data_IF_371695294453
#
_entry.id   IF_371695294453
#
_cell.length_a   1.000
_cell.length_b   1.000
_cell.length_c   1.000
_cell.angle_alpha   90.00
_cell.angle_beta   90.00
_cell.angle_gamma   90.00
#
_symmetry.space_group_name_H-M   'P 1'
#
loop_
_entity.id
_entity.type
_entity.pdbx_description
1 polymer ?
#
# COMPACT_ATOMS: atom_id res chain seq x y z
N UNK A 1 -7.21 14.40 -23.59
CA UNK A 1 -5.66 14.05 -22.28
C UNK A 1 -5.40 15.26 -21.72
N UNK A 2 -5.32 15.52 -20.95
CA UNK A 2 -4.61 16.52 -20.34
C UNK A 2 -3.17 16.25 -19.12
N UNK A 3 -2.25 16.58 -19.63
CA UNK A 3 -0.63 16.98 -18.92
C UNK A 3 -0.59 17.59 -17.36
N UNK A 4 -0.30 16.71 -16.58
CA UNK A 4 -0.41 17.73 -15.15
C UNK A 4 0.71 17.66 -14.85
N UNK A 5 1.37 18.48 -14.39
CA UNK A 5 2.54 19.18 -13.64
C UNK A 5 1.98 19.10 -12.08
N UNK A 6 3.06 18.61 -11.51
CA UNK A 6 3.11 19.44 -9.62
C UNK A 6 4.44 19.66 -9.36
N UNK A 7 4.68 20.45 -9.18
CA UNK A 7 5.55 21.37 -8.11
C UNK A 7 5.57 21.10 -6.81
N UNK A 8 6.56 20.34 -5.99
CA UNK A 8 6.83 20.53 -4.83
C UNK A 8 7.64 21.40 -4.21
N UNK A 9 7.50 22.58 -3.42
CA UNK A 9 7.70 23.51 -2.92
C UNK A 9 8.00 23.53 -1.16
N UNK A 10 9.41 23.99 -1.24
CA UNK A 10 9.75 24.32 0.45
C UNK A 10 9.59 25.30 1.15
N UNK A 11 8.56 26.09 1.36
CA UNK A 11 8.46 27.28 2.08
C UNK A 11 7.86 28.45 0.98
N UNK A 12 7.45 29.54 1.62
CA UNK A 12 7.14 30.41 0.96
C UNK A 12 8.06 31.18 -0.17
N UNK A 13 9.36 31.15 0.22
CA UNK A 13 10.46 31.86 -0.85
C UNK A 13 10.89 30.54 -1.68
N UNK A 14 10.44 29.74 -1.87
CA UNK A 14 10.46 28.81 -2.94
C UNK A 14 10.06 29.29 -4.52
N UNK A 15 10.92 30.41 -4.64
CA UNK A 15 10.11 31.19 -5.69
C UNK A 15 10.96 30.44 -6.86
N UNK A 16 11.61 29.05 -7.10
CA UNK A 16 12.37 28.44 -8.33
C UNK A 16 11.42 28.59 -9.22
N UNK A 17 11.91 29.24 -10.55
CA UNK A 17 11.67 29.04 -11.44
C UNK A 17 11.31 27.90 -12.25
N UNK A 18 10.04 26.85 -13.16
CA UNK A 18 10.30 25.49 -12.74
C UNK A 18 10.64 25.49 -14.98
N UNK A 19 11.21 25.29 -15.35
CA UNK A 19 11.25 24.39 -16.99
C UNK A 19 10.37 23.39 -17.25
N UNK A 20 9.40 23.67 -17.67
CA UNK A 20 8.39 22.78 -17.95
C UNK A 20 8.51 22.29 -19.15
N UNK A 21 8.32 20.95 -19.48
CA UNK A 21 8.69 20.03 -20.25
C UNK A 21 7.57 20.29 -21.84
N UNK A 22 6.53 20.67 -21.18
CA UNK A 22 5.37 20.91 -22.17
C UNK A 22 4.95 22.72 -22.25
N UNK A 23 4.26 22.67 -23.47
CA UNK A 23 3.95 24.05 -23.49
C UNK A 23 2.48 24.59 -22.91
N UNK A 24 1.59 23.22 -22.80
CA UNK A 24 0.52 23.18 -22.18
C UNK A 24 0.61 21.92 -21.04
N UNK A 25 0.53 22.55 -19.41
CA UNK A 25 -0.08 21.99 -18.91
C UNK A 25 -0.75 22.11 -17.31
N UNK A 26 -1.50 22.02 -16.77
CA UNK A 26 -2.47 21.99 -15.62
C UNK A 26 -0.61 22.08 -14.57
N UNK A 27 -0.72 23.14 -13.93
CA UNK A 27 0.31 23.13 -13.21
C UNK A 27 -0.58 23.00 -11.59
N UNK A 28 -0.21 22.29 -10.36
CA UNK A 28 -0.19 22.57 -8.96
C UNK A 28 0.96 22.78 -8.24
N UNK A 29 0.89 23.33 -7.73
CA UNK A 29 2.12 24.00 -6.41
C UNK A 29 1.37 23.39 -5.24
N UNK A 30 2.54 22.31 -4.72
CA UNK A 30 2.34 22.03 -3.24
C UNK A 30 3.58 22.35 -2.54
N UNK A 31 3.39 22.92 -1.59
CA UNK A 31 4.20 23.29 -0.61
C UNK A 31 4.31 22.78 0.34
N UNK A 32 5.20 22.07 0.84
CA UNK A 32 5.71 21.21 1.96
C UNK A 32 6.02 21.41 2.92
N UNK A 33 6.52 22.76 3.00
CA UNK A 33 7.05 23.29 4.47
C UNK A 33 5.90 24.38 5.28
N UNK A 34 5.47 24.40 6.06
CA UNK A 34 4.72 25.33 7.07
C UNK A 34 5.38 26.42 7.40
N UNK A 35 4.90 27.72 7.89
CA UNK A 35 5.73 28.64 8.43
C UNK A 35 6.37 28.16 9.50
N UNK A 36 6.07 27.02 10.37
CA UNK A 36 6.40 27.00 11.93
C UNK A 36 8.25 26.00 11.14
N UNK A 37 8.18 26.29 10.25
CA UNK A 37 9.63 25.25 9.73
C UNK A 37 9.29 23.80 9.47
N UNK A 38 7.94 23.17 9.82
CA UNK A 38 7.58 21.54 10.06
C UNK A 38 6.99 21.01 9.07
N UNK A 39 7.39 19.97 8.28
CA UNK A 39 6.73 19.15 7.08
C UNK A 39 5.42 19.13 6.86
N UNK A 40 4.62 19.51 6.14
CA UNK A 40 3.15 19.35 5.86
C UNK A 40 2.92 17.98 5.40
N UNK A 41 1.48 17.96 4.91
CA UNK A 41 1.09 16.73 4.62
C UNK A 41 1.11 15.36 5.47
N UNK A 42 1.38 15.66 6.88
CA UNK A 42 1.06 14.20 7.66
C UNK A 42 2.55 14.03 8.10
N UNK A 43 3.91 14.70 6.70
CA UNK A 43 5.38 14.02 7.14
C UNK A 43 5.92 14.90 8.37
N UNK A 44 5.49 15.72 8.82
CA UNK A 44 6.33 16.34 10.03
C UNK A 44 5.76 15.62 11.38
N UNK A 45 4.77 14.63 11.68
CA UNK A 45 4.13 13.73 12.14
C UNK A 45 4.64 12.37 12.30
N UNK A 46 5.37 12.28 11.31
CA UNK A 46 6.59 10.63 11.05
C UNK A 46 7.40 11.23 11.49
N UNK A 47 8.62 12.64 11.31
CA UNK A 47 9.72 12.69 11.66
C UNK A 47 9.72 13.09 13.15
N UNK A 48 8.44 13.99 13.79
CA UNK A 48 7.84 14.13 15.12
C UNK A 48 8.09 12.63 15.67
N UNK A 49 7.47 11.72 15.45
CA UNK A 49 7.43 10.16 16.30
C UNK A 49 8.44 9.79 16.03
N UNK A 50 9.56 10.04 15.00
CA UNK A 50 11.13 9.11 15.23
C UNK A 50 12.07 10.19 16.59
N UNK A 51 11.84 11.09 15.98
CA UNK A 51 12.87 11.75 16.68
C UNK A 51 12.34 11.93 18.36
N UNK A 52 10.88 11.36 18.85
CA UNK A 52 10.94 11.09 20.06
C UNK A 52 11.14 9.78 20.65
N UNK A 53 11.75 8.76 19.72
CA UNK A 53 12.34 7.53 19.58
C UNK A 53 13.95 7.85 19.74
N UNK A 54 14.62 9.42 19.89
CA UNK A 54 15.99 9.18 19.51
C UNK A 54 16.06 8.46 18.15
N UNK A 55 15.89 9.00 16.99
CA UNK A 55 15.72 8.82 15.84
C UNK A 55 15.97 9.66 14.65
N UNK A 56 17.04 10.22 13.97
CA UNK A 56 17.27 11.16 12.83
C UNK A 56 17.91 10.45 11.67
N UNK A 57 16.01 10.57 10.68
CA UNK A 57 16.56 10.53 8.89
C UNK A 57 17.63 11.21 8.16
N UNK A 58 18.24 10.27 7.46
CA UNK A 58 19.17 11.06 6.77
C UNK A 58 17.87 12.20 5.49
N UNK A 59 18.67 13.25 4.99
CA UNK A 59 18.02 14.49 3.74
C UNK A 59 17.63 13.39 2.88
N UNK A 60 18.11 12.30 2.44
CA UNK A 60 17.75 11.58 1.21
C UNK A 60 16.74 10.70 1.45
N UNK A 61 16.57 10.19 2.67
CA UNK A 61 15.42 9.20 3.17
C UNK A 61 14.26 10.53 3.37
N UNK A 62 13.98 11.40 3.28
CA UNK A 62 13.40 12.66 3.88
C UNK A 62 13.03 13.18 2.41
N UNK A 63 13.69 13.41 1.72
CA UNK A 63 13.62 13.70 0.06
C UNK A 63 13.01 12.54 -0.82
N UNK A 64 12.96 11.02 0.11
CA UNK A 64 12.09 10.36 -0.66
C UNK A 64 10.88 9.96 -0.35
N UNK A 65 10.88 10.87 0.88
CA UNK A 65 9.06 10.73 2.01
C UNK A 65 8.51 11.85 1.04
N UNK A 66 9.11 12.77 0.76
CA UNK A 66 8.43 14.25 -0.10
C UNK A 66 7.98 13.43 -1.41
N UNK A 67 8.56 13.00 -2.45
CA UNK A 67 8.86 12.77 -3.48
C UNK A 67 7.40 11.31 -2.85
N UNK A 68 7.27 10.55 -2.18
CA UNK A 68 6.08 10.01 -2.03
C UNK A 68 4.57 10.47 -1.87
N UNK A 69 4.74 11.38 -1.08
CA UNK A 69 3.88 12.23 -0.82
C UNK A 69 3.36 13.29 -2.02
N UNK A 70 4.03 13.81 -3.07
CA UNK A 70 3.66 14.21 -4.04
C UNK A 70 3.02 13.52 -5.15
N UNK A 71 3.79 12.09 -5.27
CA UNK A 71 2.94 11.08 -5.55
C UNK A 71 1.43 10.71 -5.68
N UNK A 72 1.49 10.98 -4.20
CA UNK A 72 0.43 10.69 -3.64
C UNK A 72 -0.77 11.73 -3.92
N UNK A 73 -0.15 13.22 -4.03
CA UNK A 73 -1.20 14.09 -4.13
C UNK A 73 -1.45 13.61 -5.62
N UNK A 74 -0.84 13.49 -6.73
CA UNK A 74 -1.07 13.40 -7.82
C UNK A 74 -2.22 12.28 -8.00
N UNK A 75 -1.55 10.83 -7.43
CA UNK A 75 -2.06 9.71 -7.55
C UNK A 75 -3.70 9.55 -7.13
N UNK A 76 -4.15 10.45 -6.05
CA UNK A 76 -5.53 10.38 -5.12
C UNK A 76 -5.98 11.88 -6.04
N UNK A 77 -5.73 12.54 -6.38
CA UNK A 77 -6.34 14.11 -6.94
C UNK A 77 -6.49 13.89 -8.25
N UNK A 78 -6.04 13.93 -8.93
CA UNK A 78 -6.04 14.00 -10.98
C UNK A 78 -6.81 12.87 -10.96
N UNK A 79 -7.85 13.29 -11.76
CA UNK A 79 -9.24 12.45 -11.92
C UNK A 79 -8.63 11.79 -13.40
N UNK A 80 -8.90 10.24 -13.12
CA UNK A 80 -8.33 9.19 -14.41
C UNK A 80 -9.76 9.48 -15.15
N UNK A 81 -10.64 9.40 -14.89
CA UNK A 81 -12.06 9.82 -15.84
C UNK A 81 -11.75 10.92 -16.99
N UNK A 82 -11.41 12.07 -16.06
CA UNK A 82 -11.12 13.50 -16.94
C UNK A 82 -10.04 14.18 -17.27
N UNK A 83 -8.66 12.93 -17.10
CA UNK A 83 -7.76 13.35 -17.76
C UNK A 83 -7.16 12.54 -18.49
N UNK A 84 -7.51 10.93 -18.52
CA UNK A 84 -6.56 9.89 -19.30
C UNK A 84 -7.68 9.52 -20.56
N UNK A 85 -7.01 9.17 -21.43
CA UNK A 85 -7.12 9.13 -22.79
C UNK A 85 -8.68 7.80 -23.46
N UNK A 86 -7.69 6.57 -22.43
CA UNK A 86 -8.32 5.83 -22.17
C UNK A 86 -9.11 5.42 -21.08
N UNK A 87 -9.30 6.76 -20.50
CA UNK A 87 -10.09 6.82 -19.06
C UNK A 87 -9.30 5.98 -17.76
N UNK A 88 -8.01 5.47 -17.85
CA UNK A 88 -7.19 4.89 -17.49
C UNK A 88 -5.62 5.83 -17.12
N UNK A 89 -4.75 5.80 -17.94
CA UNK A 89 -3.36 6.13 -18.02
C UNK A 89 -3.17 7.76 -17.95
N UNK A 90 -3.10 8.48 -17.04
CA UNK A 90 -2.53 10.26 -16.65
C UNK A 90 -1.17 10.17 -17.09
N UNK A 91 -0.42 11.29 -17.84
CA UNK A 91 0.40 11.89 -17.79
C UNK A 91 1.03 12.98 -17.17
N UNK A 92 1.85 12.94 -16.18
CA UNK A 92 2.06 13.11 -14.52
C UNK A 92 3.50 13.97 -14.90
N UNK A 93 4.01 15.14 -14.67
CA UNK A 93 5.14 15.40 -14.13
C UNK A 93 5.13 15.77 -12.84
N UNK A 94 6.49 15.45 -12.24
CA UNK A 94 6.94 16.15 -10.82
C UNK A 94 8.12 16.74 -10.50
N UNK A 95 8.42 17.85 -10.39
CA UNK A 95 9.37 18.62 -9.88
C UNK A 95 9.83 18.46 -8.22
N UNK A 96 10.20 18.41 -7.85
CA UNK A 96 10.77 17.40 -6.42
C UNK A 96 11.91 18.60 -6.13
N UNK A 97 12.12 19.03 -4.96
CA UNK A 97 13.59 19.60 -4.27
C UNK A 97 13.97 18.85 -3.55
N UNK A 98 15.45 18.35 -3.77
CA UNK A 98 16.39 17.25 -3.05
C UNK A 98 17.28 17.96 -3.02
N UNK A 99 18.07 17.39 -1.58
CA UNK A 99 19.56 17.40 -1.41
C UNK A 99 20.34 17.51 -1.79
N UNK A 100 20.71 16.41 -2.54
CA UNK A 100 21.41 16.12 -3.91
C UNK A 100 20.86 15.66 -5.55
N UNK A 101 20.83 16.62 -6.15
CA UNK A 101 20.10 16.67 -7.30
C UNK A 101 20.76 15.30 -8.14
N UNK A 102 22.01 15.07 -7.84
CA UNK A 102 22.51 14.73 -9.65
C UNK A 102 22.58 12.82 -8.66
N UNK A 103 21.91 12.44 -7.76
CA UNK A 103 22.09 11.44 -6.98
C UNK A 103 20.33 10.77 -7.81
N UNK A 104 19.24 11.85 -7.46
CA UNK A 104 17.88 11.21 -8.06
C UNK A 104 17.99 11.84 -9.55
N UNK A 105 18.73 12.56 -10.01
CA UNK A 105 18.80 13.00 -11.61
C UNK A 105 18.91 11.48 -12.16
N UNK A 106 20.11 10.66 -11.66
CA UNK A 106 20.00 9.06 -12.21
C UNK A 106 19.65 8.54 -11.66
N UNK A 107 18.41 8.33 -10.93
CA UNK A 107 17.30 7.36 -10.67
C UNK A 107 16.18 7.53 -11.49
N UNK A 108 16.03 8.96 -12.49
CA UNK A 108 14.92 8.97 -12.87
C UNK A 108 14.44 7.92 -13.68
N UNK A 109 14.57 7.37 -14.22
CA UNK A 109 14.02 5.80 -15.17
C UNK A 109 13.93 4.93 -14.46
N UNK A 110 14.44 4.69 -13.22
CA UNK A 110 14.03 3.61 -12.32
C UNK A 110 12.90 3.91 -11.65
N UNK A 111 12.92 5.32 -11.15
CA UNK A 111 11.37 5.34 -10.25
C UNK A 111 10.44 5.63 -11.50
N UNK A 112 10.75 6.42 -12.75
CA UNK A 112 9.43 6.26 -13.92
C UNK A 112 8.82 5.23 -13.82
N UNK A 113 10.10 4.18 -14.46
CA UNK A 113 9.43 2.47 -14.50
C UNK A 113 8.75 1.68 -13.36
N UNK A 114 9.03 2.36 -11.89
CA UNK A 114 8.82 1.63 -10.84
C UNK A 114 7.05 2.53 -10.85
N UNK A 115 6.86 3.28 -10.97
CA UNK A 115 5.79 4.36 -11.21
C UNK A 115 4.79 3.97 -11.85
N UNK A 116 5.01 3.93 -12.86
CA UNK A 116 4.20 3.67 -14.26
C UNK A 116 3.79 1.69 -14.11
N UNK A 117 4.94 1.12 -13.45
CA UNK A 117 4.12 -0.71 -13.02
C UNK A 117 3.60 -0.44 -11.85
N UNK A 118 3.43 0.54 -10.99
CA UNK A 118 2.50 0.91 -9.74
C UNK A 118 1.22 1.05 -10.08
N UNK A 119 1.15 2.41 -10.86
CA UNK A 119 -0.37 3.17 -11.26
C UNK A 119 -0.97 3.01 -12.27
N UNK A 120 0.22 2.54 -13.51
CA UNK A 120 -0.38 2.34 -14.43
C UNK A 120 -0.65 3.57 -15.67
N UNK A 121 0.32 4.89 -14.62
CA UNK A 121 0.22 5.94 -15.69
C UNK A 121 1.73 6.25 -16.27
N UNK A 122 1.42 7.25 -16.85
CA UNK A 122 2.97 7.86 -17.27
C UNK A 122 3.55 9.17 -16.31
N UNK A 123 4.81 8.73 -15.69
CA UNK A 123 5.22 9.47 -15.17
C UNK A 123 7.07 10.00 -15.46
N UNK A 124 6.75 11.61 -15.57
CA UNK A 124 8.25 12.44 -15.81
C UNK A 124 9.19 12.89 -14.58
N UNK A 125 9.88 12.72 -14.32
CA UNK A 125 10.42 13.34 -12.50
C UNK A 125 11.52 14.38 -12.86
N UNK A 126 11.50 15.20 -12.88
CA UNK A 126 13.05 16.50 -12.39
C UNK A 126 12.56 16.49 -11.27
N UNK A 127 14.05 16.40 -11.23
CA UNK A 127 14.96 16.79 -8.98
C UNK A 127 15.26 18.19 -9.15
N UNK A 128 15.48 18.85 -8.51
CA UNK A 128 16.09 20.49 -8.39
C UNK A 128 16.99 20.59 -7.31
N UNK A 129 18.02 21.25 -6.86
CA UNK A 129 17.71 21.50 -5.86
C UNK A 129 17.12 22.45 -4.64
N UNK A 130 17.36 22.05 -3.25
CA UNK A 130 16.09 22.46 -2.13
C UNK A 130 16.72 23.86 -2.28
N UNK A 131 15.99 24.93 -1.54
CA UNK A 131 16.03 26.16 -1.38
C UNK A 131 16.78 26.32 -0.18
N UNK A 132 18.23 27.18 0.54
CA UNK A 132 18.76 27.20 1.64
C UNK A 132 18.02 27.15 2.50
N UNK A 133 17.67 26.06 3.67
CA UNK A 133 16.74 26.82 4.76
C UNK A 133 17.16 27.17 6.21
N UNK A 134 17.56 27.91 7.18
CA UNK A 134 18.12 28.45 7.98
C UNK A 134 18.21 27.62 9.32
N UNK A 135 16.86 26.64 9.11
CA UNK A 135 17.57 25.15 10.42
C UNK A 135 17.28 24.10 9.93
N UNK A 136 17.64 24.11 8.55
CA UNK A 136 17.74 22.74 7.58
C UNK A 136 16.00 22.10 7.84
N UNK A 137 16.02 21.23 6.85
CA UNK A 137 14.96 20.55 6.88
C UNK A 137 14.55 19.21 8.25
N UNK A 138 15.45 19.27 8.72
CA UNK A 138 15.68 17.57 9.37
C UNK A 138 16.12 18.27 10.81
N UNK A 139 15.24 18.10 11.82
CA UNK A 139 15.88 18.78 13.40
C UNK A 139 16.14 17.58 13.73
N UNK A 140 17.72 17.33 14.10
CA UNK A 140 18.21 16.34 15.18
C UNK A 140 17.53 15.97 16.15
N UNK A 141 17.50 14.68 16.68
CA UNK A 141 17.00 14.47 17.89
C UNK A 141 17.92 14.32 19.21
N UNK A 142 17.37 15.79 20.39
CA UNK A 142 18.59 15.64 21.20
C UNK A 142 18.12 14.37 22.11
N UNK A 143 16.77 13.93 22.01
CA UNK A 143 16.28 12.78 23.02
C UNK A 143 17.29 11.27 22.92
N UNK A 144 17.98 11.19 24.17
CA UNK A 144 18.74 9.22 24.12
C UNK A 144 17.98 8.17 23.53
N UNK A 145 18.18 7.15 22.76
CA UNK A 145 17.60 6.34 21.94
C UNK A 145 16.90 5.73 22.65
N UNK A 146 16.00 5.51 22.98
CA UNK A 146 14.83 5.42 23.88
C UNK A 146 14.28 3.25 23.39
N UNK A 147 14.86 2.98 22.35
CA UNK A 147 14.21 1.67 22.07
C UNK A 147 15.77 1.23 20.76
N UNK A 148 15.83 0.21 19.98
CA UNK A 148 17.15 -0.31 19.47
C UNK A 148 16.06 -1.37 18.69
N UNK A 149 14.79 -1.03 17.68
CA UNK A 149 14.58 -1.94 16.69
C UNK A 149 15.23 -2.57 16.52
N UNK A 150 14.95 -3.78 16.75
CA UNK A 150 15.77 -5.58 15.10
C UNK A 150 15.79 -4.79 13.48
N UNK A 151 14.18 -4.53 13.12
CA UNK A 151 13.79 -4.37 12.13
C UNK A 151 12.41 -3.60 12.22
N UNK A 152 12.14 -3.11 10.79
CA UNK A 152 10.90 -1.72 10.72
C UNK A 152 10.17 -3.11 10.35
N UNK A 153 8.51 -3.02 10.20
CA UNK A 153 6.96 -3.80 9.93
C UNK A 153 6.56 -2.53 9.05
N UNK A 154 5.99 -3.15 8.32
CA UNK A 154 4.49 -1.73 7.68
C UNK A 154 3.14 -2.43 8.33
N UNK A 155 2.60 -1.51 9.12
CA UNK A 155 1.79 -1.84 9.76
C UNK A 155 0.23 -1.30 9.53
N UNK A 156 -0.52 -1.88 8.60
CA UNK A 156 -1.35 -1.13 8.06
C UNK A 156 -2.70 -1.18 8.57
N UNK A 157 -2.98 -1.77 9.93
CA UNK A 157 -4.09 -2.49 10.36
C UNK A 157 -5.06 -3.45 10.00
N UNK A 158 -4.96 -4.30 8.97
CA UNK A 158 -5.14 -5.15 8.12
C UNK A 158 -4.14 -6.60 8.90
N UNK A 159 -5.24 -7.85 8.59
CA UNK A 159 -4.99 -8.92 8.81
C UNK A 159 -3.03 -9.18 8.56
N UNK A 160 -3.15 -9.19 7.45
CA UNK A 160 -1.45 -9.62 6.97
C UNK A 160 -0.59 -9.08 7.97
N UNK A 161 -0.74 -7.64 8.08
CA UNK A 161 0.19 -6.92 9.01
C UNK A 161 0.30 -7.16 10.57
N UNK A 162 -1.15 -7.64 10.73
CA UNK A 162 -1.16 -8.13 12.44
C UNK A 162 -0.69 -9.30 12.31
N UNK A 163 -0.48 -10.77 11.39
CA UNK A 163 0.07 -11.84 11.38
C UNK A 163 1.49 -11.39 11.32
N UNK A 164 1.94 -10.41 10.65
CA UNK A 164 3.08 -10.30 10.50
C UNK A 164 4.14 -9.81 11.45
N UNK A 165 2.84 -8.30 12.64
CA UNK A 165 3.33 -8.50 13.45
C UNK A 165 4.02 -9.12 14.76
N UNK A 166 2.25 -10.23 14.62
CA UNK A 166 2.03 -11.32 15.68
C UNK A 166 3.98 -12.25 15.56
N UNK A 167 3.85 -12.88 14.47
CA UNK A 167 4.94 -13.69 14.15
C UNK A 167 6.32 -13.25 14.68
N UNK A 168 6.89 -12.00 14.42
CA UNK A 168 7.48 -10.99 14.57
C UNK A 168 7.79 -10.90 16.13
N UNK A 169 7.13 -10.54 16.95
CA UNK A 169 7.13 -10.27 18.26
C UNK A 169 7.07 -11.44 19.23
N UNK A 170 6.45 -12.67 18.71
CA UNK A 170 6.51 -13.98 19.27
C UNK A 170 7.77 -14.72 19.57
N UNK A 171 8.71 -14.51 18.39
CA UNK A 171 9.82 -14.92 17.75
C UNK A 171 11.01 -13.96 18.47
N UNK A 172 10.78 -13.24 19.71
CA UNK A 172 11.48 -12.42 20.31
C UNK A 172 11.78 -11.10 19.37
N UNK A 173 11.35 -10.27 18.45
CA UNK A 173 11.71 -9.59 17.47
C UNK A 173 11.19 -8.36 18.45
N UNK A 174 11.96 -7.09 18.36
CA UNK A 174 11.73 -5.92 18.78
C UNK A 174 11.62 -4.28 17.43
N UNK A 175 9.95 -4.42 17.47
CA UNK A 175 10.06 -3.80 15.96
C UNK A 175 9.78 -2.70 16.38
N UNK A 176 10.18 -1.52 14.84
CA UNK A 176 9.37 -0.58 14.63
C UNK A 176 8.12 -0.54 13.78
N UNK A 177 7.05 -0.40 14.38
CA UNK A 177 6.08 -0.74 13.54
C UNK A 177 5.75 1.05 12.34
N UNK A 178 5.16 0.96 10.93
CA UNK A 178 5.26 1.86 10.63
C UNK A 178 3.64 1.88 10.02
N UNK A 179 3.12 3.14 9.94
CA UNK A 179 1.69 3.02 9.39
C UNK A 179 1.67 4.53 8.75
N UNK A 180 0.48 4.44 7.44
CA UNK A 180 0.15 5.21 7.22
C UNK A 180 -0.99 5.30 7.14
N UNK A 181 -1.88 6.29 7.25
CA UNK A 181 -3.56 6.69 7.66
C UNK A 181 -3.73 7.63 6.46
N UNK A 182 -4.88 8.30 5.92
CA UNK A 182 -5.66 9.37 5.15
C UNK A 182 -7.22 9.37 6.29
N UNK A 183 -7.68 8.49 6.28
CA UNK A 183 -9.21 8.30 6.87
C UNK A 183 -9.33 7.36 8.26
N UNK A 184 -9.78 8.36 9.21
CA UNK A 184 -10.33 7.86 10.22
C UNK A 184 -10.79 6.66 10.63
N UNK A 185 -11.16 5.37 9.72
CA UNK A 185 -11.28 4.09 9.61
C UNK A 185 -10.38 3.67 9.77
N UNK A 186 -9.11 3.51 8.79
CA UNK A 186 -8.15 3.10 9.10
C UNK A 186 -7.48 3.53 10.06
N UNK A 187 -7.20 4.74 10.83
CA UNK A 187 -6.36 4.70 11.26
C UNK A 187 -7.11 4.34 13.25
N UNK A 188 -8.56 4.08 13.18
CA UNK A 188 -8.81 3.15 13.96
C UNK A 188 -8.50 1.45 14.64
N UNK A 189 -8.45 1.30 13.52
CA UNK A 189 -8.09 -0.16 12.92
C UNK A 189 -6.72 -0.31 13.20
N UNK A 190 -5.80 0.44 12.76
CA UNK A 190 -4.08 0.41 13.26
C UNK A 190 -4.00 0.72 14.73
N UNK A 191 -4.53 1.34 15.56
CA UNK A 191 -4.64 1.85 17.01
C UNK A 191 -4.78 0.73 17.73
N UNK A 192 -6.09 0.09 17.47
CA UNK A 192 -6.99 -0.95 18.20
C UNK A 192 -5.99 -2.34 18.04
N UNK A 193 -5.37 -2.61 16.85
CA UNK A 193 -4.55 -3.37 16.44
C UNK A 193 -3.06 -3.78 17.23
N UNK A 194 -2.52 -2.52 17.02
CA UNK A 194 -1.56 -1.72 18.08
C UNK A 194 -1.60 -1.93 19.71
N UNK A 195 -2.40 -1.82 19.86
CA UNK A 195 -3.21 -1.75 21.55
C UNK A 195 -3.30 -3.16 21.83
N UNK A 196 -3.79 -3.60 21.11
CA UNK A 196 -4.27 -5.39 21.20
C UNK A 196 -2.61 -6.27 21.74
N UNK A 197 -2.08 -5.68 20.25
CA UNK A 197 -0.34 -6.09 20.59
C UNK A 197 0.45 -6.31 21.63
N UNK A 198 -0.21 -4.60 22.36
CA UNK A 198 0.52 -3.85 23.47
C UNK A 198 0.47 -4.74 24.81
N UNK A 199 -1.33 -5.17 24.68
CA UNK A 199 -2.25 -6.01 25.58
C UNK A 199 -1.35 -7.25 25.80
N UNK A 200 -1.10 -8.19 24.52
CA UNK A 200 -0.52 -9.29 24.75
C UNK A 200 1.09 -9.36 24.82
N UNK A 201 1.82 -8.86 24.47
CA UNK A 201 2.89 -8.49 24.06
C UNK A 201 3.89 -7.98 25.46
N UNK A 202 2.87 -7.06 25.60
CA UNK A 202 3.75 -5.64 26.30
C UNK A 202 4.23 -4.38 25.44
N UNK A 203 4.94 -3.77 25.89
CA UNK A 203 5.63 -2.26 24.99
C UNK A 203 7.22 -3.06 24.70
N UNK A 204 7.23 -4.38 23.46
CA UNK A 204 8.08 -4.74 22.89
C UNK A 204 7.91 -3.94 21.67
N UNK A 205 7.79 -3.04 21.14
CA UNK A 205 7.35 -2.63 20.11
C UNK A 205 7.26 -0.97 20.02
N UNK A 206 7.37 0.16 19.02
CA UNK A 206 6.72 1.29 18.86
C UNK A 206 6.43 1.64 17.84
N UNK A 207 5.22 2.68 17.65
CA UNK A 207 4.45 2.71 16.57
C UNK A 207 4.59 3.84 16.29
N UNK A 208 5.37 4.37 14.55
CA UNK A 208 5.46 5.74 14.06
C UNK A 208 4.33 6.16 12.97
N UNK A 209 3.50 6.71 12.83
CA UNK A 209 2.38 6.76 12.06
C UNK A 209 2.42 8.14 11.00
N UNK A 210 2.18 8.23 10.43
CA UNK A 210 1.96 9.39 9.12
C UNK A 210 0.83 9.74 8.59
N UNK A 211 -0.33 10.72 8.63
CA UNK A 211 -1.54 10.96 8.40
C UNK A 211 -1.08 11.76 6.90
N UNK A 212 -1.18 10.78 5.94
CA UNK A 212 -0.24 11.47 4.68
C UNK A 212 -1.85 11.73 3.75
N UNK A 213 -1.82 12.50 2.99
CA UNK A 213 -3.26 12.72 2.22
C UNK A 213 -3.66 14.51 2.23
N UNK A 214 -4.73 14.29 0.91
CA UNK A 214 -4.52 15.68 0.16
C UNK A 214 -6.05 16.14 0.58
N UNK A 215 -6.79 17.45 0.38
CA UNK A 215 -8.45 17.61 0.32
C UNK A 215 -8.18 17.34 -1.14
N UNK A 216 -9.46 17.69 -1.68
CA UNK A 216 -10.30 17.43 -2.80
C UNK A 216 -9.94 18.84 -3.42
N UNK A 217 -9.80 20.00 -2.52
CA UNK A 217 -9.45 21.19 -2.81
C UNK A 217 -8.56 22.09 -3.34
N UNK A 218 -7.50 20.57 -3.19
CA UNK A 218 -6.00 21.00 -3.08
C UNK A 218 -5.56 21.30 -4.90
N UNK A 219 -6.49 20.70 -5.54
CA UNK A 219 -6.32 20.58 -6.81
C UNK A 219 -7.73 21.79 -7.72
N UNK A 220 -7.15 22.81 -8.03
CA UNK A 220 -8.50 23.08 -8.62
C UNK A 220 -9.07 22.17 -10.01
N UNK A 221 -10.57 22.67 -9.84
CA UNK A 221 -10.76 22.01 -10.75
C UNK A 221 -11.09 20.45 -11.08
N UNK A 222 -10.70 19.67 -10.25
CA UNK A 222 -10.83 18.47 -9.67
C UNK A 222 -11.91 17.67 -9.01
N UNK A 223 -12.18 16.46 -9.62
CA UNK A 223 -13.47 15.76 -8.64
C UNK A 223 -12.40 14.86 -7.51
N UNK A 224 -11.26 14.65 -7.85
CA UNK A 224 -10.05 13.71 -6.94
C UNK A 224 -10.53 12.42 -7.73
N UNK A 225 -9.48 11.55 -7.63
CA UNK A 225 -9.37 9.94 -7.44
C UNK A 225 -9.45 9.54 -6.36
N UNK A 226 -10.49 8.12 -6.92
CA UNK A 226 -10.40 7.06 -5.31
C UNK A 226 -9.46 6.02 -5.66
N UNK A 227 -9.25 5.89 -6.56
CA UNK A 227 -7.89 4.78 -6.44
C UNK A 227 -6.40 4.95 -5.60
N UNK A 228 -6.24 4.57 -5.41
CA UNK A 228 -4.92 4.71 -4.06
C UNK A 228 -3.95 3.49 -4.59
N UNK A 229 -3.04 3.11 -5.74
CA UNK A 229 -2.25 2.99 -6.60
C UNK A 229 -1.30 3.09 -6.21
N UNK A 230 -0.84 4.31 -5.65
CA UNK A 230 0.51 4.61 -5.25
C UNK A 230 1.10 4.55 -3.78
N UNK A 231 -0.37 4.14 -3.35
CA UNK A 231 -0.36 4.11 -1.53
C UNK A 231 0.86 3.20 -1.08
N UNK A 232 1.19 1.91 -1.71
CA UNK A 232 2.57 1.08 -1.43
C UNK A 232 3.91 2.40 -1.00
N UNK A 233 3.70 2.84 -2.35
CA UNK A 233 5.15 3.91 -2.68
C UNK A 233 5.45 4.99 -1.44
N UNK A 234 4.10 5.66 -0.97
CA UNK A 234 4.21 5.88 0.22
C UNK A 234 4.43 4.87 1.98
N UNK A 235 4.07 3.91 1.81
CA UNK A 235 4.20 2.72 3.07
C UNK A 235 5.68 2.58 3.32
N UNK A 236 6.17 2.15 1.74
CA UNK A 236 8.25 2.03 1.49
C UNK A 236 8.54 2.97 2.14
N UNK A 237 7.97 4.66 1.97
CA UNK A 237 9.15 5.49 1.88
C UNK A 237 8.94 6.02 3.33
N UNK A 238 7.88 5.61 3.66
CA UNK A 238 8.28 5.96 5.54
C UNK A 238 8.55 5.41 6.10
N UNK A 239 8.63 3.95 5.67
CA UNK A 239 9.30 2.46 5.99
C UNK A 239 10.81 2.63 5.87
N UNK A 240 11.40 3.12 5.04
CA UNK A 240 12.68 3.35 4.30
C UNK A 240 13.05 4.83 5.60
N UNK A 241 12.35 5.76 5.71
CA UNK A 241 12.95 6.72 6.34
C UNK A 241 13.42 6.52 7.82
N UNK A 242 12.03 6.01 8.53
CA UNK A 242 12.12 4.75 9.64
C UNK A 242 13.19 3.77 10.11
N UNK A 243 13.50 3.72 8.68
CA UNK A 243 14.98 2.28 8.88
C UNK A 243 16.16 2.80 8.50
N UNK A 244 16.61 4.01 7.90
CA UNK A 244 17.65 4.77 7.65
C UNK A 244 18.11 5.33 8.85
N UNK A 245 17.15 6.15 9.55
CA UNK A 245 17.14 6.48 10.88
C UNK A 245 17.94 5.59 11.79
N UNK A 246 17.99 4.81 11.67
CA UNK A 246 18.30 3.18 13.13
C UNK A 246 20.10 2.99 12.49
N UNK A 247 20.58 3.97 11.22
CA UNK A 247 22.14 3.85 11.12
C UNK A 247 22.94 2.48 10.54
N UNK A 248 21.77 1.23 10.80
CA UNK A 248 22.75 0.06 10.31
C UNK A 248 21.71 -0.72 9.12
N UNK A 249 22.15 -1.59 8.59
CA UNK A 249 21.74 -2.53 7.49
C UNK A 249 20.27 -2.58 8.35
N UNK A 250 18.62 -2.48 7.87
CA UNK A 250 17.99 -2.75 8.32
C UNK A 250 16.48 -3.59 7.13
N UNK A 251 16.17 -4.83 7.89
CA UNK A 251 15.30 -5.46 7.14
C UNK A 251 14.06 -4.61 7.19
N UNK A 252 13.12 -4.39 6.34
CA UNK A 252 12.12 -3.64 6.31
C UNK A 252 10.76 -4.71 6.04
N UNK A 253 10.30 -5.09 7.05
CA UNK A 253 9.27 -6.32 7.15
C UNK A 253 7.57 -5.49 6.00
N UNK A 254 7.87 -6.34 4.90
CA UNK A 254 5.90 -6.33 4.38
C UNK A 254 5.34 -6.86 4.38
N UNK A 255 4.74 -7.53 5.33
CA UNK A 255 3.91 -8.31 5.46
C UNK A 255 2.68 -8.69 4.21
N UNK A 256 2.41 -9.36 3.53
CA UNK A 256 1.18 -9.40 2.28
C UNK A 256 1.49 -10.66 1.58
N UNK A 257 0.10 -11.81 1.85
CA UNK A 257 0.64 -13.12 1.05
C UNK A 257 0.31 -12.52 -0.16
N UNK A 258 1.09 -14.04 -0.65
CA UNK A 258 1.90 -14.23 -2.12
C UNK A 258 0.45 -13.79 -3.50
N UNK A 259 -0.95 -14.39 -2.70
CA UNK A 259 -1.87 -14.46 -3.93
C UNK A 259 -2.36 -12.91 -4.16
N UNK A 260 -2.04 -12.28 -3.18
CA UNK A 260 -2.31 -11.14 -3.60
C UNK A 260 -1.06 -10.00 -3.99
N UNK A 261 0.00 -10.14 -3.41
CA UNK A 261 1.22 -10.24 -3.95
C UNK A 261 1.29 -10.25 -5.87
N UNK A 262 0.97 -10.77 -6.30
CA UNK A 262 0.88 -11.53 -7.56
C UNK A 262 -0.03 -11.31 -7.97
N UNK A 263 -1.37 -11.10 -7.21
CA UNK A 263 -2.81 -10.08 -7.99
C UNK A 263 -2.53 -10.75 -9.47
N UNK A 264 -2.49 -11.65 -9.89
CA UNK A 264 -3.21 -12.38 -10.95
C UNK A 264 -4.80 -12.07 -11.53
N UNK A 265 -4.83 -11.22 -12.86
CA UNK A 265 -6.37 -10.70 -13.12
C UNK A 265 -7.46 -12.04 -13.41
N UNK A 266 -8.38 -11.59 -12.42
CA UNK A 266 -9.47 -12.77 -12.59
C UNK A 266 -10.40 -12.68 -13.63
N UNK A 267 -10.44 -11.47 -14.62
CA UNK A 267 -11.10 -11.88 -15.63
C UNK A 267 -9.89 -10.93 -16.83
N UNK A 268 -10.31 -11.16 -18.43
CA UNK A 268 -9.14 -10.59 -19.45
C UNK A 268 -9.60 -8.33 -19.31
N UNK A 269 -10.79 -8.22 -19.01
CA UNK A 269 -11.17 -7.20 -18.86
C UNK A 269 -10.61 -6.15 -17.56
N UNK A 270 -9.39 -6.85 -16.54
CA UNK A 270 -9.00 -6.71 -15.11
C UNK A 270 -7.54 -6.32 -15.53
N UNK A 271 -6.67 -6.76 -17.01
CA UNK A 271 -5.70 -7.00 -17.09
C UNK A 271 -4.93 -5.50 -17.45
N UNK A 272 -4.01 -5.22 -16.31
CA UNK A 272 -3.64 -3.92 -15.84
C UNK A 272 -4.95 -3.25 -15.16
N UNK A 273 -5.57 -2.72 -14.89
CA UNK A 273 -6.33 -1.66 -14.72
C UNK A 273 -6.87 -2.01 -13.27
N UNK A 274 -7.76 -3.17 -13.11
CA UNK A 274 -8.31 -3.60 -11.95
C UNK A 274 -7.32 -4.35 -11.04
N UNK A 275 -6.11 -4.26 -11.00
CA UNK A 275 -5.21 -5.19 -10.02
C UNK A 275 -4.18 -4.30 -9.57
N UNK A 276 -3.76 -4.07 -8.04
CA UNK A 276 -2.75 -3.19 -7.39
C UNK A 276 -1.66 -4.30 -7.75
N UNK A 277 -0.58 -3.52 -7.76
CA UNK A 277 0.52 -4.12 -7.76
C UNK A 277 1.66 -3.70 -6.43
N UNK A 278 1.08 -3.51 -5.66
CA UNK A 278 1.65 -3.04 -4.28
C UNK A 278 2.30 -3.86 -3.80
N UNK A 279 3.07 -4.86 -3.30
CA UNK A 279 3.92 -5.40 -3.14
C UNK A 279 4.32 -7.21 -3.90
N UNK A 280 3.84 -6.98 -5.18
CA UNK A 280 4.81 -7.71 -6.62
C UNK A 280 6.37 -7.53 -6.48
N UNK A 281 6.61 -9.01 -6.77
CA UNK A 281 7.86 -9.23 -6.47
C UNK A 281 8.96 -8.19 -7.66
N UNK A 282 8.77 -8.05 -8.81
CA UNK A 282 9.54 -6.97 -9.44
C UNK A 282 9.63 -5.37 -9.24
N UNK A 283 8.18 -5.21 -8.47
CA UNK A 283 7.94 -3.66 -7.84
C UNK A 283 8.92 -4.00 -6.62
N UNK A 284 8.93 -4.62 -5.85
CA UNK A 284 9.66 -4.91 -4.58
C UNK A 284 11.22 -5.22 -5.08
N UNK A 285 11.58 -5.62 -5.82
CA UNK A 285 13.04 -5.98 -6.27
C UNK A 285 13.50 -4.98 -6.54
N UNK A 286 12.81 -3.30 -7.69
CA UNK A 286 13.24 -2.31 -8.35
C UNK A 286 13.49 -1.45 -7.12
N UNK A 287 12.45 -1.64 -6.06
CA UNK A 287 12.23 -0.39 -5.09
C UNK A 287 13.96 -1.05 -4.07
N UNK A 288 14.20 -1.97 -3.72
CA UNK A 288 15.42 -2.30 -3.27
C UNK A 288 16.84 -2.06 -4.48
N UNK A 289 16.24 -2.29 -5.60
CA UNK A 289 17.34 -1.44 -6.14
C UNK A 289 17.85 -0.11 -5.95
N UNK A 290 16.42 1.14 -5.94
CA UNK A 290 16.62 2.18 -5.91
C UNK A 290 17.24 3.07 -4.39
N UNK A 291 16.64 1.65 -3.33
CA UNK A 291 17.43 1.98 -1.79
C UNK A 291 18.98 2.02 -1.98
N UNK A 292 19.22 1.02 -2.76
CA UNK A 292 21.34 0.45 -2.60
C UNK A 292 21.24 1.70 -3.76
N UNK A 293 21.14 2.31 -4.66
CA UNK A 293 21.35 3.56 -5.53
C UNK A 293 21.22 4.87 -4.67
N UNK A 294 20.01 4.97 -3.99
CA UNK A 294 20.60 5.74 -2.72
C UNK A 294 21.50 6.01 -1.59
N UNK A 295 22.19 4.81 -1.43
CA UNK A 295 22.98 4.49 -0.41
C UNK A 295 22.15 4.13 0.86
N UNK A 296 20.82 4.44 0.90
CA UNK A 296 20.52 3.89 2.37
C UNK A 296 20.46 1.98 2.29
N UNK A 297 20.68 1.85 3.55
CA UNK A 297 21.36 0.79 4.14
C UNK A 297 20.12 -0.16 4.83
N UNK A 298 18.91 -0.42 3.98
CA UNK A 298 17.17 -1.05 4.32
C UNK A 298 17.11 -1.72 2.78
N UNK A 299 16.49 -2.71 3.06
CA UNK A 299 16.04 -3.48 2.48
C UNK A 299 14.51 -4.16 2.65
N UNK A 300 13.52 -4.10 1.95
CA UNK A 300 11.84 -4.33 1.78
C UNK A 300 12.40 -6.66 1.74
N UNK A 301 11.42 -6.86 2.71
CA UNK A 301 11.12 -8.29 2.32
C UNK A 301 9.77 -8.44 2.83
N UNK A 302 9.49 -9.40 2.16
CA UNK A 302 7.68 -10.57 2.37
C UNK A 302 8.32 -11.37 2.67
N UNK A 303 8.39 -11.71 3.90
CA UNK A 303 8.13 -13.06 4.44
C UNK A 303 6.97 -14.38 4.13
N UNK A 304 5.98 -13.50 3.28
CA UNK A 304 4.80 -14.32 3.14
C UNK A 304 4.49 -14.32 1.76
N UNK A 305 5.50 -14.00 0.64
CA UNK A 305 5.43 -13.81 -0.79
C UNK A 305 5.24 -15.26 -1.47
N UNK A 306 5.16 -16.32 -0.56
CA UNK A 306 5.00 -17.85 -1.30
C UNK A 306 3.65 -18.54 -0.81
N UNK A 307 3.48 -17.90 0.25
CA UNK A 307 1.85 -17.99 1.85
C UNK A 307 0.88 -17.65 0.78
N UNK A 308 -0.33 -18.39 1.01
CA UNK A 308 -1.44 -18.21 0.57
C UNK A 308 -1.83 -17.17 2.21
N UNK A 309 -2.91 -16.35 2.19
CA UNK A 309 -3.31 -16.09 3.41
C UNK A 309 -3.83 -17.10 4.57
N UNK A 310 -4.62 -17.93 3.95
CA UNK A 310 -4.79 -19.03 5.25
C UNK A 310 -3.84 -19.67 5.42
N UNK A 311 -2.63 -20.23 4.37
CA UNK A 311 -1.27 -20.06 5.15
C UNK A 311 -0.87 -19.69 6.36
N UNK A 312 -0.66 -18.23 6.41
CA UNK A 312 -0.24 -17.37 7.44
C UNK A 312 -1.24 -17.24 8.20
N UNK A 313 -2.26 -17.30 8.34
CA UNK A 313 -3.14 -17.62 9.37
C UNK A 313 -3.04 -19.15 10.51
N UNK A 314 -2.72 -20.17 9.36
CA UNK A 314 -2.98 -21.07 9.94
C UNK A 314 -1.46 -20.89 10.72
N UNK A 315 -0.32 -20.78 10.32
CA UNK A 315 0.60 -20.84 10.58
C UNK A 315 1.26 -19.73 11.46
N UNK A 316 0.16 -18.86 12.17
CA UNK A 316 0.56 -17.45 12.77
C UNK A 316 1.03 -18.27 14.04
N UNK A 317 2.28 -17.81 14.57
CA UNK A 317 2.85 -17.91 15.64
C UNK A 317 2.09 -17.80 16.96
N UNK A 318 0.99 -17.07 17.28
CA UNK A 318 0.24 -17.02 18.41
C UNK A 318 -1.34 -17.26 17.20
N UNK A 319 -1.67 -18.29 17.03
CA UNK A 319 -2.96 -18.73 16.56
C UNK A 319 -4.12 -18.39 17.54
N UNK A 320 -4.05 -18.67 18.61
CA UNK A 320 -5.12 -18.18 19.90
C UNK A 320 -5.33 -16.61 19.37
N UNK A 321 -4.23 -16.06 19.70
CA UNK A 321 -4.34 -14.62 19.91
C UNK A 321 -5.03 -13.89 18.30
N UNK A 322 -4.43 -14.22 17.64
CA UNK A 322 -4.82 -14.42 16.09
C UNK A 322 -6.54 -14.51 15.83
N UNK A 323 -7.06 -16.17 15.94
CA UNK A 323 -8.28 -16.56 16.01
C UNK A 323 -9.29 -15.28 16.96
N UNK A 324 -8.92 -14.87 18.06
CA UNK A 324 -9.55 -14.02 18.95
C UNK A 324 -9.84 -12.54 18.50
N UNK A 325 -8.98 -12.32 17.88
CA UNK A 325 -8.62 -11.00 16.83
C UNK A 325 -9.06 -9.94 15.68
N UNK A 326 -8.92 -11.51 14.70
CA UNK A 326 -8.94 -11.27 14.07
C UNK A 326 -10.27 -10.40 13.26
N UNK A 327 -10.92 -10.41 13.69
CA UNK A 327 -12.48 -9.38 13.54
C UNK A 327 -11.90 -8.00 13.72
N UNK A 328 -11.22 -8.01 14.58
CA UNK A 328 -10.43 -6.09 14.50
C UNK A 328 -9.53 -5.78 14.07
N UNK A 329 -9.69 -6.28 12.97
CA UNK A 329 -8.20 -6.15 11.80
C UNK A 329 -9.46 -5.57 10.48
N UNK A 330 -8.84 -5.00 9.45
CA UNK A 330 -9.53 -4.61 8.54
C UNK A 330 -8.64 -4.82 6.89
N UNK A 331 -9.32 -5.45 6.32
CA UNK A 331 -8.78 -5.88 5.11
C UNK A 331 -9.92 -5.11 3.70
N UNK A 332 -10.91 -4.69 3.75
CA UNK A 332 -12.06 -4.07 3.03
C UNK A 332 -11.37 -3.41 2.23
N UNK A 333 -11.24 -3.39 0.81
CA UNK A 333 -10.84 -2.27 -0.33
C UNK A 333 -11.68 -1.02 0.04
N UNK A 334 -13.03 -0.80 0.50
CA UNK A 334 -13.92 0.00 0.59
C UNK A 334 -15.16 0.17 1.50
N UNK A 335 -14.40 -0.26 2.99
CA UNK A 335 -14.81 -0.11 4.75
C UNK A 335 -16.13 1.13 4.56
N UNK A 336 -16.23 2.31 3.85
CA UNK A 336 -16.26 3.48 3.90
C UNK A 336 -17.92 3.25 3.29
N UNK A 337 -17.50 2.56 2.07
CA UNK A 337 -19.16 2.91 0.82
C UNK A 337 -20.24 2.66 1.67
N UNK A 338 -20.40 2.27 3.05
CA UNK A 338 -21.97 2.48 3.66
C UNK A 338 -22.70 3.62 3.62
N UNK A 339 -21.33 4.61 3.70
CA UNK A 339 -21.78 6.28 3.73
C UNK A 339 -22.91 6.50 2.50
N UNK A 340 -23.05 5.72 1.71
CA UNK A 340 -23.68 6.19 0.39
C UNK A 340 -24.37 5.09 0.11
N UNK A 341 -25.03 4.51 0.87
CA UNK A 341 -26.23 3.09 0.80
C UNK A 341 -27.22 3.31 1.54
N UNK A 342 -28.50 4.13 1.68
CA UNK A 342 -29.46 4.28 2.23
C UNK A 342 -30.44 3.63 2.80
N UNK A 343 -29.75 2.59 2.80
CA UNK A 343 -30.92 1.20 3.58
C UNK A 343 -30.02 0.82 4.67
N UNK A 344 -28.27 1.33 4.71
CA UNK A 344 -27.66 0.72 5.67
C UNK A 344 -26.89 2.18 6.63
N UNK A 345 -27.66 3.07 7.32
CA UNK A 345 -27.41 4.17 7.96
C UNK A 345 -26.75 3.98 9.42
N UNK A 346 -25.92 2.23 9.09
CA UNK A 346 -24.59 2.11 9.84
C UNK A 346 -23.65 2.89 9.69
N UNK A 347 -23.46 3.94 10.87
CA UNK A 347 -21.92 5.10 10.92
C UNK A 347 -21.09 3.80 11.44
N UNK A 348 -20.78 3.03 11.09
CA UNK A 348 -19.78 1.79 11.13
C UNK A 348 -19.43 1.25 9.97
N UNK A 349 -17.89 1.20 9.96
CA UNK A 349 -17.27 1.25 8.59
C UNK A 349 -17.15 -0.19 9.12
N UNK A 350 -17.99 -1.64 8.26
CA UNK A 350 -17.66 -2.87 8.18
C UNK A 350 -16.92 -3.37 6.79
N UNK A 351 -16.37 -4.87 7.13
CA UNK A 351 -15.95 -5.68 5.60
C UNK A 351 -17.30 -5.75 4.68
N UNK A 352 -17.61 -5.61 3.39
CA UNK A 352 -18.24 -5.47 2.82
C UNK A 352 -18.79 -7.07 1.97
N UNK A 353 -17.84 -8.21 2.72
CA UNK A 353 -17.77 -9.73 2.27
C UNK A 353 -17.68 -9.91 0.82
N UNK A 354 -17.70 -9.21 0.06
CA UNK A 354 -17.52 -9.44 -1.57
C UNK A 354 -16.54 -8.51 -2.49
N UNK A 355 -15.63 -7.88 -2.27
CA UNK A 355 -14.72 -7.34 -2.29
C UNK A 355 -13.16 -8.27 -2.72
N UNK A 356 -12.66 -8.51 -3.49
CA UNK A 356 -11.10 -9.17 -3.52
C UNK A 356 -10.72 -9.88 -2.14
N UNK A 357 -10.13 -8.36 -1.51
CA UNK A 357 -9.75 -8.59 -0.02
C UNK A 357 -10.46 -9.49 1.04
N UNK A 358 -11.53 -9.17 0.83
CA UNK A 358 -12.77 -9.73 1.74
C UNK A 358 -13.03 -11.27 1.21
N UNK A 359 -13.07 -11.57 -0.02
CA UNK A 359 -13.20 -13.01 -0.29
C UNK A 359 -12.32 -13.40 -0.21
N UNK A 360 -10.74 -13.18 0.01
CA UNK A 360 -9.40 -14.03 0.05
C UNK A 360 -9.66 -14.02 1.73
N UNK A 361 -9.68 -13.36 2.67
CA UNK A 361 -9.97 -12.96 3.77
C UNK A 361 -10.74 -14.18 4.45
N UNK A 362 -11.92 -14.17 3.53
CA UNK A 362 -13.40 -15.62 4.58
C UNK A 362 -12.71 -16.85 4.22
N UNK A 363 -12.44 -16.67 2.69
CA UNK A 363 -11.16 -18.15 2.57
C UNK A 363 -9.58 -18.46 3.17
N UNK A 364 -9.37 -17.38 3.79
CA UNK A 364 -8.57 -17.67 4.75
C UNK A 364 -8.53 -17.96 5.74
N UNK A 365 -9.41 -17.27 6.81
CA UNK A 365 -10.16 -17.48 7.92
C UNK A 365 -10.68 -19.06 8.21
N UNK A 366 -11.53 -19.47 7.00
CA UNK A 366 -12.22 -20.07 7.07
C UNK A 366 -11.03 -21.58 6.83
N UNK A 367 -10.19 -21.45 6.34
CA UNK A 367 -9.10 -22.48 6.16
C UNK A 367 -8.20 -22.74 7.80
N UNK A 368 -8.09 -21.66 8.27
CA UNK A 368 -7.38 -22.09 9.23
C UNK A 368 -7.96 -22.15 10.60
N UNK A 369 -9.50 -21.66 10.88
CA UNK A 369 -10.02 -21.63 11.89
C UNK A 369 -11.37 -22.50 11.64
N UNK A 370 -11.65 -22.81 10.08
CA UNK A 370 -13.10 -23.72 10.13
C UNK A 370 -14.37 -22.89 9.92
N UNK A 371 -14.29 -21.70 10.81
CA UNK A 371 -15.48 -20.54 10.73
C UNK A 371 -14.37 -19.18 10.55
N UNK A 372 -15.49 -18.31 10.16
CA UNK A 372 -14.97 -16.71 10.26
C UNK A 372 -16.02 -15.83 10.70
N UNK A 373 -15.81 -15.08 12.18
CA UNK A 373 -16.41 -14.88 12.80
C UNK A 373 -16.71 -13.18 12.49
N UNK A 374 -16.06 -12.50 11.38
CA UNK A 374 -15.95 -11.13 11.00
C UNK A 374 -16.91 -10.89 10.55
N UNK A 375 -18.01 -9.90 11.22
CA UNK A 375 -19.07 -9.37 11.00
C UNK A 375 -18.69 -8.62 9.19
N UNK A 376 -19.60 -9.22 8.22
CA UNK A 376 -19.93 -8.50 6.55
C UNK A 376 -21.08 -8.06 6.51
N UNK A 377 -21.13 -7.37 5.84
CA UNK A 377 -22.48 -6.50 5.09
C UNK A 377 -22.88 -7.72 4.28
N UNK A 378 -22.59 -8.45 3.17
CA UNK A 378 -23.41 -9.77 2.92
C UNK A 378 -22.65 -11.31 3.65
N UNK A 379 -23.35 -11.40 4.86
CA UNK A 379 -22.66 -12.39 5.95
C UNK A 379 -22.81 -13.96 4.97
N UNK A 380 -24.06 -14.06 4.67
CA UNK A 380 -23.46 -15.51 3.41
C UNK A 380 -23.67 -15.16 1.88
N UNK A 381 -22.95 -15.71 1.39
CA UNK A 381 -22.48 -15.32 -0.14
C UNK A 381 -23.73 -16.73 -0.85
N UNK A 382 -24.14 -17.44 0.18
CA UNK A 382 -25.25 -18.51 -0.48
C UNK A 382 -26.50 -18.15 0.18
N UNK A 383 -26.80 -17.40 1.02
CA UNK A 383 -27.95 -16.77 1.14
C UNK A 383 -28.80 -16.43 -0.43
N UNK A 384 -28.75 -16.09 -1.44
CA UNK A 384 -29.21 -15.22 -2.27
C UNK A 384 -28.00 -15.45 -3.69
N UNK A 385 -29.37 -15.74 -5.05
CA UNK A 385 -28.28 -15.43 -6.41
C UNK A 385 -27.93 -14.00 -6.42
N UNK A 386 -26.27 -13.93 -6.47
CA UNK A 386 -25.74 -12.75 -6.46
C UNK A 386 -25.57 -11.82 -7.60
N UNK A 387 -26.51 -10.92 -7.79
CA UNK A 387 -26.52 -10.09 -9.23
C UNK A 387 -24.82 -9.57 -9.94
N UNK A 388 -24.81 -10.68 -11.14
CA UNK A 388 -23.05 -9.93 -11.51
C UNK A 388 -23.11 -8.25 -12.20
N UNK A 389 -23.87 -8.01 -12.59
CA UNK A 389 -23.89 -6.67 -12.78
C UNK A 389 -23.79 -5.76 -11.70
N UNK A 390 -24.09 -5.77 -10.52
CA UNK A 390 -24.06 -5.12 -9.71
C UNK A 390 -22.23 -5.24 -8.98
N UNK A 391 -22.21 -4.27 -7.60
CA UNK A 391 -20.68 -4.55 -6.93
C UNK A 391 -21.29 -5.96 -5.92
N UNK A 392 -22.17 -6.07 -5.58
CA UNK A 392 -22.44 -7.26 -4.88
C UNK A 392 -21.80 -9.01 -6.04
N UNK A 393 -22.20 -8.77 -7.06
CA UNK A 393 -21.75 -10.40 -7.44
C UNK A 393 -20.67 -10.10 -8.53
N UNK A 394 -20.66 -8.96 -8.84
CA UNK A 394 -19.06 -8.41 -9.79
C UNK A 394 -18.02 -9.10 -9.48
N UNK A 395 -17.15 -9.22 -8.18
CA UNK A 395 -15.60 -9.87 -7.79
C UNK A 395 -15.70 -11.93 -7.74
N UNK A 396 -17.09 -11.61 -6.70
CA UNK A 396 -17.60 -13.53 -6.65
C UNK A 396 -17.85 -14.34 -8.69
N UNK A 397 -18.25 -13.33 -9.33
CA UNK A 397 -18.52 -13.65 -10.85
C UNK A 397 -16.75 -14.03 -11.65
N UNK A 398 -15.99 -13.06 -11.20
CA UNK A 398 -14.90 -12.93 -11.57
C UNK A 398 -14.05 -13.95 -10.69
N UNK A 399 -13.98 -14.44 -9.67
CA UNK A 399 -13.50 -15.29 -9.13
C UNK A 399 -13.68 -16.42 -9.89
N UNK A 400 -15.25 -17.02 -9.66
CA UNK A 400 -15.83 -18.04 -10.54
C UNK A 400 -15.36 -18.20 -11.68
N UNK A 401 -15.06 -17.45 -12.90
CA UNK A 401 -14.24 -17.49 -13.77
C UNK A 401 -13.46 -17.53 -14.19
N UNK A 402 -12.22 -16.86 -13.22
CA UNK A 402 -11.38 -17.27 -13.24
C UNK A 402 -10.90 -19.00 -12.47
N UNK A 403 -11.74 -19.57 -11.57
CA UNK A 403 -11.54 -20.90 -11.21
C UNK A 403 -12.01 -21.80 -12.59
N UNK A 404 -13.00 -21.39 -13.06
CA UNK A 404 -13.38 -22.67 -13.93
C UNK A 404 -12.26 -22.57 -15.25
N UNK A 405 -11.84 -21.40 -15.56
CA UNK A 405 -10.11 -21.36 -16.27
C UNK A 405 -9.64 -22.02 -15.54
N UNK A 406 -9.17 -22.18 -14.55
CA UNK A 406 -7.90 -22.63 -13.90
C UNK A 406 -8.12 -23.84 -13.99
N UNK A 407 -9.85 -24.87 -13.44
CA UNK A 407 -9.70 -25.91 -13.45
C UNK A 407 -9.95 -26.81 -14.27
N UNK A 408 -10.34 -26.25 -16.01
CA UNK A 408 -10.40 -26.62 -17.44
C UNK A 408 -8.59 -26.88 -17.94
N UNK A 409 -7.69 -25.97 -16.90
CA UNK A 409 -6.61 -26.49 -17.65
C UNK A 409 -5.13 -25.84 -16.66
N UNK A 410 -4.86 -26.23 -15.32
CA UNK A 410 -4.34 -26.34 -14.76
C UNK A 410 -2.41 -25.58 -15.00
N UNK A 411 -2.52 -26.27 -15.87
CA UNK A 411 -0.61 -26.10 -16.13
C UNK A 411 -0.79 -24.37 -17.03
N UNK A 412 -1.98 -23.40 -17.23
CA UNK A 412 -1.98 -22.40 -17.41
C UNK A 412 -1.39 -21.62 -16.41
N UNK A 413 -2.03 -21.71 -14.94
CA UNK A 413 -0.94 -21.03 -14.09
C UNK A 413 0.72 -20.58 -14.38
N UNK A 414 1.56 -21.28 -14.83
CA UNK A 414 2.94 -20.80 -14.83
C UNK A 414 2.73 -20.13 -15.83
N UNK A 415 1.96 -19.52 -16.22
CA UNK A 415 1.72 -18.08 -17.73
C UNK A 415 0.97 -17.26 -16.84
N UNK A 416 0.16 -17.39 -16.75
CA UNK A 416 -1.16 -15.94 -15.54
C UNK A 416 -0.25 -15.55 -14.51
N UNK A 417 0.68 -16.35 -13.74
CA UNK A 417 1.45 -15.28 -12.97
C UNK A 417 2.07 -14.49 -13.54
N UNK A 418 3.06 -14.46 -14.21
CA UNK A 418 3.77 -13.46 -15.27
C UNK A 418 3.08 -11.99 -15.92
N UNK A 419 1.21 -12.31 -15.65
CA UNK A 419 0.06 -11.25 -16.30
C UNK A 419 0.75 -10.22 -15.84
N UNK A 420 0.11 -10.35 -14.55
CA UNK A 420 0.24 -8.82 -13.55
C UNK A 420 2.07 -8.01 -13.99
N UNK A 421 2.81 -8.76 -14.14
CA UNK A 421 4.43 -8.11 -13.83
C UNK A 421 5.04 -9.62 -14.70
N UNK A 422 6.55 -8.92 -15.05
CA UNK A 422 7.79 -9.83 -14.74
C UNK A 422 8.33 -10.21 -13.28
N UNK A 423 8.60 -11.51 -13.28
CA UNK A 423 9.02 -12.14 -12.75
C UNK A 423 10.60 -12.84 -12.60
N UNK A 424 11.32 -11.71 -13.42
CA UNK A 424 12.61 -12.05 -14.00
C UNK A 424 13.59 -11.69 -12.81
N UNK A 425 13.90 -11.44 -11.77
CA UNK A 425 14.02 -11.42 -10.61
C UNK A 425 14.62 -12.37 -9.75
N UNK A 426 13.55 -13.35 -9.80
CA UNK A 426 13.67 -14.64 -9.07
C UNK A 426 13.37 -16.40 -9.80
N UNK A 427 13.69 -16.10 -11.11
CA UNK A 427 13.85 -17.15 -12.10
C UNK A 427 13.87 -18.69 -10.94
N UNK A 428 14.94 -18.84 -10.42
CA UNK A 428 14.27 -20.11 -9.71
C UNK A 428 13.25 -20.26 -8.27
N UNK A 429 12.20 -19.10 -8.22
CA UNK A 429 10.93 -19.30 -7.35
C UNK A 429 10.17 -18.77 -8.39
N UNK A 430 10.33 -19.56 -9.58
CA UNK A 430 8.70 -19.45 -10.38
C UNK A 430 7.76 -20.73 -10.59
N UNK A 431 8.58 -21.66 -9.54
CA UNK A 431 7.56 -22.75 -9.00
C UNK A 431 6.73 -22.65 -7.73
N UNK A 432 7.22 -21.67 -7.01
CA UNK A 432 6.15 -21.29 -5.75
C UNK A 432 5.27 -20.25 -5.92
N UNK A 433 5.73 -19.14 -6.74
CA UNK A 433 4.61 -18.21 -7.50
C UNK A 433 3.59 -19.27 -8.02
N UNK A 434 3.68 -20.14 -8.83
CA UNK A 434 2.83 -20.79 -9.52
C UNK A 434 1.76 -21.39 -8.26
N UNK A 435 2.49 -21.78 -7.11
CA UNK A 435 2.62 -22.52 -6.16
C UNK A 435 1.40 -22.21 -5.25
N UNK A 436 1.72 -20.96 -5.00
CA UNK A 436 1.09 -19.83 -4.13
C UNK A 436 -0.11 -19.50 -5.00
N UNK A 437 -0.21 -19.51 -5.83
CA UNK A 437 -1.32 -18.74 -7.27
C UNK A 437 -2.68 -20.14 -6.83
N UNK A 438 -1.72 -20.99 -7.15
CA UNK A 438 -3.33 -21.97 -7.25
C UNK A 438 -3.76 -22.54 -5.76
N UNK A 439 -2.73 -22.94 -4.54
CA UNK A 439 -3.13 -23.08 -3.15
C UNK A 439 -4.32 -21.92 -3.17
N UNK A 440 -4.25 -20.49 -3.16
CA UNK A 440 -5.01 -19.30 -2.52
C UNK A 440 -6.23 -19.53 -3.79
N UNK A 441 -6.04 -19.45 -5.00
CA UNK A 441 -7.27 -20.10 -5.91
C UNK A 441 -8.25 -21.07 -4.97
N UNK A 442 -7.71 -22.32 -4.50
CA UNK A 442 -7.92 -23.41 -4.21
C UNK A 442 -8.75 -22.91 -2.54
N UNK A 443 -8.16 -22.06 -1.74
CA UNK A 443 -8.59 -21.19 -0.69
C UNK A 443 -10.39 -20.53 -0.91
N UNK A 444 -10.40 -19.88 -2.06
CA UNK A 444 -11.46 -19.59 -2.63
C UNK A 444 -12.38 -19.71 -3.22
N UNK A 445 -11.94 -20.92 -3.90
CA UNK A 445 -12.90 -22.13 -4.76
C UNK A 445 -13.62 -22.75 -2.92
N UNK A 446 -13.13 -23.10 -2.46
CA UNK A 446 -13.87 -23.86 -0.89
C UNK A 446 -14.71 -22.85 -0.43
N UNK A 447 -14.43 -21.47 -0.28
CA UNK A 447 -15.40 -20.37 0.28
C UNK A 447 -17.21 -20.46 -1.00
N UNK A 448 -16.73 -20.24 -2.01
CA UNK A 448 -17.90 -20.24 -3.21
C UNK A 448 -18.18 -21.56 -3.70
N UNK A 449 -17.89 -22.43 -3.21
CA UNK A 449 -18.76 -23.79 -3.43
C UNK A 449 -19.96 -23.59 -3.38
N UNK A 450 -21.04 -23.67 -4.17
CA UNK A 450 -22.35 -23.46 -3.77
C UNK A 450 -22.80 -22.25 -4.39
N UNK A 451 -21.99 -20.94 -4.59
CA UNK A 451 -22.47 -19.30 -4.54
C UNK A 451 -22.89 -19.53 -6.11
N UNK A 452 -24.15 -18.63 -5.84
CA UNK A 452 -24.86 -18.52 -7.71
C UNK A 452 -24.58 -17.09 -7.81
N UNK A 453 -23.50 -16.67 -9.02
CA UNK A 453 -24.26 -15.61 -9.97
C UNK A 453 -24.73 -15.77 -11.12
N UNK A 454 -25.52 -14.65 -11.15
CA UNK A 454 -26.15 -13.94 -12.56
C UNK A 454 -26.69 -12.95 -12.73
N UNK A 455 -27.19 -12.02 -13.71
CA UNK A 455 -27.35 -10.48 -13.76
C UNK A 455 -28.91 -10.39 -13.08
N UNK A 456 -29.56 -9.74 -12.90
CA UNK A 456 -31.00 -9.84 -12.10
C UNK A 456 -31.74 -8.85 -12.68
N UNK A 457 -31.88 -8.63 -14.31
CA UNK A 457 -32.19 -7.94 -14.74
C UNK A 457 -31.88 -6.01 -14.88
#
# INVERSE_FOLDING_TARGET
MSHHTLVARLGADDKTDMQLSRLSTHMTELNFLRENGTLAFGLGQALKGLRALGLTPSDTSVDLAILAATVTAADTRISRVNNAQDLWTREIALHVPVATPAVWNSQTELLSRMLNFLTGDRWTLHFRLRPELEDGLIQQSSVERLMNPTSVCLFSGGLDSFIGAIDLISNGGNLLLISHYWDTTTSIYQQNCARLLSDQYGQVFSHVRARVGFEKTTFEEEEGENTLRGRSFMFFSLATMAADALERPVTINVPENGLISLNVPLDPLRVGALSTRTTHPFYMARYNELLGNLGINARLDNPYAYKTKGEMALQCNDRAFLRQHAGDTMSCSSPQSTRWDPTLNDQQSTHCGRCVPCLIRRASLFTAFGTDDTIYRIPNLRSRVLDSSRPEGEHVRAFQFALEKLMRSPGRARFDVHKPGPLSDYPNRLDDYEGVYLRGMGEVERLLSGVITRPLT
#
